data_IF_043420505236
#
_entry.id   IF_043420505236
#
_cell.length_a   1.000
_cell.length_b   1.000
_cell.length_c   1.000
_cell.angle_alpha   90.00
_cell.angle_beta   90.00
_cell.angle_gamma   90.00
#
_symmetry.space_group_name_H-M   'P 1'
#
loop_
_entity.id
_entity.type
_entity.pdbx_description
1 polymer ?
#
# COMPACT_ATOMS: atom_id res chain seq x y z
N UNK A 1 10.21 10.86 0.98
CA UNK A 1 9.57 9.19 1.16
C UNK A 1 10.16 8.61 2.55
N UNK A 2 11.15 8.44 2.60
CA UNK A 2 11.42 7.36 3.95
C UNK A 2 10.52 8.91 5.33
N UNK A 3 10.53 9.93 5.44
CA UNK A 3 9.85 10.02 6.60
C UNK A 3 8.34 10.13 6.30
N UNK A 4 7.55 10.25 5.47
CA UNK A 4 6.66 9.80 5.10
C UNK A 4 6.03 8.74 5.86
N UNK A 5 6.55 7.90 5.32
CA UNK A 5 6.67 6.16 6.26
C UNK A 5 6.47 6.39 7.50
N UNK A 6 7.86 6.49 8.17
CA UNK A 6 8.36 6.85 9.53
C UNK A 6 7.56 7.47 10.13
N UNK A 7 6.45 8.68 9.85
CA UNK A 7 5.84 9.36 10.51
C UNK A 7 4.19 8.38 10.75
N UNK A 8 4.07 7.59 9.76
CA UNK A 8 2.32 6.55 9.72
C UNK A 8 3.07 5.33 10.85
N UNK A 9 4.42 4.52 10.89
CA UNK A 9 4.94 3.86 11.86
C UNK A 9 4.43 4.20 13.07
N UNK A 10 4.58 5.77 13.56
CA UNK A 10 4.50 5.62 14.93
C UNK A 10 2.58 5.68 15.26
N UNK A 11 1.84 5.73 14.38
CA UNK A 11 -0.13 5.34 14.45
C UNK A 11 0.04 4.40 14.00
N UNK A 12 0.72 3.42 13.13
CA UNK A 12 0.05 2.08 12.75
C UNK A 12 0.15 0.98 14.25
N UNK A 13 -1.17 0.24 13.99
CA UNK A 13 -1.06 -0.70 15.13
C UNK A 13 -0.68 -2.34 14.85
N UNK A 14 0.01 -2.75 15.17
CA UNK A 14 1.18 -3.80 15.05
C UNK A 14 0.55 -5.21 15.03
N UNK A 15 0.85 -5.98 14.09
CA UNK A 15 0.48 -7.21 14.15
C UNK A 15 0.51 -8.15 15.37
N UNK A 16 -0.71 -8.67 16.11
CA UNK A 16 -0.38 -9.28 17.27
C UNK A 16 -1.07 -8.54 18.51
N UNK A 17 -1.56 -7.12 18.09
CA UNK A 17 -1.39 -6.18 19.36
C UNK A 17 -2.70 -5.81 19.85
N UNK A 18 -3.72 -6.05 19.05
CA UNK A 18 -5.05 -5.46 18.93
C UNK A 18 -5.78 -6.80 18.67
N UNK A 19 -6.30 -7.53 19.45
CA UNK A 19 -7.48 -8.40 19.03
C UNK A 19 -9.03 -7.67 19.46
N UNK A 20 -9.76 -8.05 18.58
CA UNK A 20 -11.30 -7.97 18.42
C UNK A 20 -11.69 -9.24 18.04
N UNK A 21 -13.14 -9.33 18.71
CA UNK A 21 -14.14 -10.58 18.59
C UNK A 21 -13.82 -11.03 17.25
N UNK A 22 -13.61 -10.76 15.95
CA UNK A 22 -13.77 -10.93 14.22
C UNK A 22 -12.05 -11.64 14.13
N UNK A 23 -11.20 -10.88 14.64
CA UNK A 23 -9.64 -10.95 14.55
C UNK A 23 -8.80 -10.18 14.79
N UNK A 24 -7.39 -10.09 14.40
CA UNK A 24 -6.98 -9.24 14.68
C UNK A 24 -6.90 -7.74 13.91
N UNK A 25 -7.02 -6.56 14.94
CA UNK A 25 -6.77 -5.35 13.81
C UNK A 25 -5.51 -4.78 14.34
N UNK A 26 -4.86 -4.45 13.00
CA UNK A 26 -3.32 -4.00 12.31
C UNK A 26 -3.49 -3.31 11.16
N UNK A 27 -2.73 -2.60 10.92
CA UNK A 27 -2.27 -1.51 9.36
C UNK A 27 -1.99 -2.65 8.38
N UNK A 28 -3.09 -3.40 7.62
CA UNK A 28 -2.42 -3.99 6.46
C UNK A 28 -1.35 -3.58 5.42
N UNK A 29 -1.92 -2.01 4.96
CA UNK A 29 -0.54 -1.45 4.25
C UNK A 29 -0.72 0.15 4.53
N UNK A 30 0.80 0.79 4.07
CA UNK A 30 0.78 2.28 4.15
C UNK A 30 0.95 2.47 2.69
N UNK A 31 0.56 3.54 2.37
CA UNK A 31 0.59 3.82 1.11
C UNK A 31 1.24 5.38 1.24
N UNK A 32 2.38 6.31 0.56
CA UNK A 32 2.70 7.31 0.07
C UNK A 32 2.35 8.06 -1.34
N UNK A 33 1.39 8.98 -1.64
CA UNK A 33 1.60 9.19 -3.10
C UNK A 33 2.27 10.58 -3.02
N UNK A 34 3.04 10.47 -4.46
CA UNK A 34 3.27 11.69 -4.73
C UNK A 34 2.60 12.34 -6.02
N UNK A 35 1.64 13.46 -5.77
CA UNK A 35 1.26 13.83 -6.59
C UNK A 35 2.34 14.29 -7.83
N UNK A 36 2.54 15.19 -7.41
CA UNK A 36 3.96 15.92 -8.38
C UNK A 36 4.34 14.72 -9.43
N UNK A 37 5.07 14.24 -8.62
CA UNK A 37 5.71 13.02 -9.84
C UNK A 37 4.73 11.55 -10.45
N UNK A 38 3.54 11.64 -9.96
CA UNK A 38 2.76 10.34 -10.19
C UNK A 38 3.15 9.09 -9.54
N UNK A 39 3.67 8.97 -8.48
CA UNK A 39 3.85 8.04 -7.67
C UNK A 39 3.35 7.81 -6.51
N UNK A 40 3.24 6.24 -6.36
CA UNK A 40 2.70 5.53 -5.32
C UNK A 40 3.26 4.63 -4.84
N UNK A 41 3.93 4.97 -3.54
CA UNK A 41 4.89 3.98 -2.65
C UNK A 41 3.84 3.49 -1.76
N UNK A 42 4.03 2.16 -1.47
CA UNK A 42 3.28 0.95 -0.96
C UNK A 42 4.18 0.13 -0.17
N UNK A 43 3.99 -0.37 1.50
CA UNK A 43 4.38 -1.10 2.10
C UNK A 43 3.18 -1.84 2.30
N UNK A 44 3.51 -3.50 2.80
CA UNK A 44 2.12 -4.13 3.35
C UNK A 44 3.11 -4.46 4.77
N UNK A 45 2.47 -4.90 6.12
CA UNK A 45 2.74 -5.65 7.32
C UNK A 45 3.61 -6.79 6.91
N UNK A 46 3.08 -7.70 5.67
CA UNK A 46 4.13 -8.59 5.50
C UNK A 46 5.31 -8.19 4.52
N UNK A 47 5.64 -7.13 4.29
CA UNK A 47 6.25 -6.87 2.64
C UNK A 47 7.73 -6.89 3.69
N UNK A 48 8.62 -7.46 2.32
CA UNK A 48 9.69 -7.42 2.53
C UNK A 48 10.57 -6.21 2.04
N UNK A 49 9.91 -5.11 1.41
CA UNK A 49 9.70 -3.68 1.32
C UNK A 49 9.18 -2.83 0.42
N UNK A 50 9.43 -1.65 -0.08
CA UNK A 50 8.44 -0.62 -0.16
C UNK A 50 8.47 -0.79 -1.85
N UNK A 51 7.29 -1.15 -2.55
CA UNK A 51 7.19 -1.13 -3.81
C UNK A 51 6.52 0.25 -4.37
N UNK A 52 7.07 0.47 -5.73
CA UNK A 52 6.90 1.55 -6.08
C UNK A 52 5.88 0.85 -7.38
N UNK A 53 4.86 2.33 -7.31
CA UNK A 53 3.86 2.15 -8.26
C UNK A 53 3.93 3.74 -9.38
N UNK A 54 4.39 3.49 -11.02
CA UNK A 54 4.71 4.22 -11.30
C UNK A 54 3.67 4.68 -12.19
N UNK A 55 2.54 5.54 -11.98
CA UNK A 55 1.32 6.00 -12.53
C UNK A 55 1.76 6.66 -14.15
N UNK A 56 2.74 7.32 -14.10
CA UNK A 56 3.43 7.89 -15.41
C UNK A 56 3.40 6.93 -16.54
N UNK A 57 3.24 5.42 -16.02
CA UNK A 57 3.56 4.17 -17.08
C UNK A 57 2.63 3.23 -16.95
N UNK A 58 1.36 3.95 -16.69
CA UNK A 58 0.26 3.26 -17.01
C UNK A 58 -0.39 3.70 -18.04
N UNK A 59 -1.10 3.19 -18.97
CA UNK A 59 -1.80 3.86 -19.81
C UNK A 59 -3.44 3.96 -19.30
N UNK A 60 -3.88 5.10 -18.58
CA UNK A 60 -5.31 5.39 -18.28
C UNK A 60 -6.49 5.52 -19.37
N UNK A 61 -5.67 5.63 -20.77
CA UNK A 61 -6.74 6.06 -21.44
C UNK A 61 -7.68 4.74 -22.08
N UNK A 62 -7.10 3.59 -21.78
CA UNK A 62 -7.45 2.13 -22.11
C UNK A 62 -8.25 1.67 -20.67
N UNK A 63 -9.08 2.09 -20.37
CA UNK A 63 -9.55 0.98 -18.99
C UNK A 63 -10.66 0.87 -18.91
N UNK A 64 -11.46 0.00 -19.83
CA UNK A 64 -12.41 -0.76 -19.65
C UNK A 64 -12.53 -1.35 -18.65
N UNK A 65 -11.40 -1.82 -17.88
CA UNK A 65 -11.54 -2.43 -16.17
C UNK A 65 -10.52 -1.79 -15.22
N UNK A 66 -10.85 -1.59 -14.53
CA UNK A 66 -9.93 -1.47 -13.04
C UNK A 66 -8.53 -2.17 -13.24
N UNK A 67 -7.00 -1.47 -13.14
CA UNK A 67 -5.93 -2.30 -12.94
C UNK A 67 -5.80 -2.44 -11.57
N UNK A 68 -5.02 -3.78 -11.15
CA UNK A 68 -4.73 -3.77 -9.48
C UNK A 68 -2.86 -3.75 -10.15
N UNK A 69 -2.26 -3.54 -8.64
CA UNK A 69 -1.35 -4.27 -8.71
C UNK A 69 -1.23 -4.97 -7.41
N UNK A 70 -0.54 -5.92 -8.29
CA UNK A 70 0.04 -6.96 -7.18
C UNK A 70 0.53 -6.45 -5.88
N UNK A 71 0.25 -6.35 -4.60
CA UNK A 71 1.71 -6.16 -3.49
C UNK A 71 2.45 -7.15 -3.47
N UNK A 72 3.81 -7.32 -3.68
CA UNK A 72 4.74 -8.18 -3.24
C UNK A 72 4.65 -8.31 -1.76
N UNK A 73 3.58 -9.02 -0.77
CA UNK A 73 3.92 -9.88 0.14
C UNK A 73 3.78 -10.83 0.18
N UNK A 74 4.39 -11.80 1.16
CA UNK A 74 3.62 -13.21 1.37
C UNK A 74 2.49 -13.81 1.51
N UNK A 75 1.13 -13.24 1.91
CA UNK A 75 0.30 -13.31 2.02
C UNK A 75 -0.64 -12.99 0.80
N UNK A 76 0.08 -12.56 -0.71
CA UNK A 76 -0.75 -12.26 -1.96
C UNK A 76 -1.83 -11.24 -1.73
N UNK A 77 -1.75 -9.95 -0.94
CA UNK A 77 -2.70 -9.01 -0.98
C UNK A 77 -2.61 -8.08 -2.19
N UNK A 78 -3.45 -7.65 -2.47
CA UNK A 78 -4.20 -6.40 -3.68
C UNK A 78 -4.44 -5.39 -2.93
N UNK A 79 -4.16 -4.22 -3.63
CA UNK A 79 -4.32 -2.82 -3.46
C UNK A 79 -5.03 -2.44 -4.72
N UNK A 80 -6.50 -1.88 -4.66
CA UNK A 80 -6.55 -1.08 -5.73
C UNK A 80 -6.10 0.29 -6.63
N UNK A 81 -5.79 0.20 -7.57
CA UNK A 81 -5.37 1.56 -7.90
C UNK A 81 -6.68 2.56 -8.45
N UNK A 82 -6.39 3.44 -7.52
CA UNK A 82 -7.73 4.49 -7.79
C UNK A 82 -7.29 5.43 -8.23
N UNK A 83 -7.73 5.99 -9.54
CA UNK A 83 -7.18 7.54 -10.61
C UNK A 83 -6.74 8.49 -9.11
#
# INVERSE_FOLDING_TARGET
MAHALHLADNVAPLYSLNHTPDGEDYTQWQGVRDHKRLKYYVRTCFSIGTQLVDFARIDFGDLEKPRYVRLADDLGGTAPILP
#
